data_IF_706701474968
#
_entry.id   IF_706701474968
#
_cell.length_a   1.000
_cell.length_b   1.000
_cell.length_c   1.000
_cell.angle_alpha   90.00
_cell.angle_beta   90.00
_cell.angle_gamma   90.00
#
_symmetry.space_group_name_H-M   'P 1'
#
loop_
_entity.id
_entity.type
_entity.pdbx_description
1 polymer ?
#
# COMPACT_ATOMS: atom_id res chain seq x y z
N UNK A 1 -6.47 -0.88 -6.45
CA UNK A 1 -5.51 -1.79 -7.22
C UNK A 1 -6.01 -3.70 -7.56
N UNK A 2 -5.46 -4.20 -8.53
CA UNK A 2 -5.36 -5.52 -8.36
C UNK A 2 -3.97 -5.63 -7.78
N UNK A 3 -4.36 -7.07 -7.15
CA UNK A 3 -2.86 -7.75 -6.46
C UNK A 3 -1.82 -8.17 -7.14
N UNK A 4 -2.12 -8.52 -8.26
CA UNK A 4 -0.93 -9.00 -9.52
C UNK A 4 -0.19 -8.25 -9.60
N UNK A 5 -1.01 -7.18 -10.16
CA UNK A 5 0.64 -6.02 -10.37
C UNK A 5 1.23 -5.81 -9.28
N UNK A 6 1.09 -5.23 -7.97
CA UNK A 6 1.92 -5.62 -6.87
C UNK A 6 2.76 -6.50 -6.47
N UNK A 7 2.16 -7.74 -6.83
CA UNK A 7 3.24 -9.16 -6.51
C UNK A 7 4.50 -8.86 -7.74
N UNK A 8 4.04 -8.72 -8.73
CA UNK A 8 5.53 -8.75 -10.06
C UNK A 8 6.09 -7.23 -9.69
N UNK A 9 5.90 -6.32 -8.86
CA UNK A 9 6.59 -5.01 -8.63
C UNK A 9 7.83 -5.62 -7.73
N UNK A 10 9.29 -5.34 -7.84
CA UNK A 10 10.26 -5.31 -6.84
C UNK A 10 9.96 -4.52 -5.36
N UNK A 11 10.59 -4.91 -4.64
CA UNK A 11 10.24 -4.52 -3.18
C UNK A 11 10.45 -3.02 -2.82
N UNK A 12 11.94 -2.20 -3.54
CA UNK A 12 11.93 -0.88 -3.91
C UNK A 12 10.33 -0.19 -4.51
N UNK A 13 10.60 -0.52 -5.54
CA UNK A 13 9.52 -0.24 -6.26
C UNK A 13 7.76 -0.06 -5.08
N UNK A 14 8.00 -1.04 -4.76
CA UNK A 14 6.63 -0.99 -3.56
C UNK A 14 6.55 0.11 -2.61
N UNK A 15 8.06 0.36 -1.94
CA UNK A 15 8.26 1.08 -1.17
C UNK A 15 7.61 2.83 -1.78
N UNK A 16 8.08 3.09 -2.79
CA UNK A 16 7.94 4.22 -3.62
C UNK A 16 6.65 3.97 -3.88
N UNK A 17 5.97 3.49 -4.22
CA UNK A 17 4.49 3.71 -4.23
C UNK A 17 3.66 3.30 -2.86
N UNK A 18 4.20 2.94 -1.70
CA UNK A 18 3.53 3.05 -0.66
C UNK A 18 3.37 4.75 -0.19
N UNK A 19 4.68 5.52 -0.56
CA UNK A 19 5.18 6.70 0.28
C UNK A 19 4.31 7.56 -1.08
N UNK A 20 3.61 7.64 -2.69
CA UNK A 20 2.84 8.38 -3.44
C UNK A 20 1.72 7.77 -3.17
N UNK A 21 0.81 6.63 -2.59
CA UNK A 21 -0.46 6.22 -2.04
C UNK A 21 -0.58 7.05 -0.67
N UNK A 22 0.52 7.09 0.48
CA UNK A 22 0.73 7.90 1.32
C UNK A 22 0.44 9.49 0.75
N UNK A 23 1.04 10.15 0.29
CA UNK A 23 1.21 11.52 -0.21
C UNK A 23 -0.44 11.73 -0.99
N UNK A 24 -0.55 10.75 -1.90
CA UNK A 24 -2.00 10.65 -2.35
C UNK A 24 -3.59 10.98 -1.39
N UNK A 25 -3.04 10.08 -0.07
CA UNK A 25 -4.00 10.35 1.04
C UNK A 25 -3.55 11.61 2.06
N UNK A 26 -2.97 12.20 1.98
CA UNK A 26 -2.53 13.32 2.54
C UNK A 26 -3.64 14.41 2.07
N UNK A 27 -3.35 14.26 0.57
CA UNK A 27 -3.92 15.61 0.09
C UNK A 27 -5.34 15.37 -0.25
N UNK A 28 -5.71 13.85 -0.03
CA UNK A 28 -7.75 13.45 -0.02
C UNK A 28 -8.04 14.06 1.29
N UNK A 29 -7.12 13.93 2.19
CA UNK A 29 -7.65 13.98 3.59
C UNK A 29 -7.95 16.00 3.71
N UNK A 30 -6.94 16.57 3.66
CA UNK A 30 -6.68 18.09 2.95
C UNK A 30 -7.72 18.42 2.40
N UNK A 31 -8.39 18.03 1.48
CA UNK A 31 -9.55 18.14 0.44
C UNK A 31 -10.66 18.19 1.66
N UNK A 32 -10.91 16.62 2.04
CA UNK A 32 -11.81 16.32 3.17
C UNK A 32 -12.17 16.98 4.39
N UNK A 33 -11.11 17.87 4.52
CA UNK A 33 -11.30 18.41 5.74
C UNK A 33 -11.49 20.24 5.11
N UNK A 34 -11.41 20.11 3.56
CA UNK A 34 -11.86 21.38 3.34
C UNK A 34 -13.67 21.07 2.78
N UNK A 35 -14.50 20.13 3.44
CA UNK A 35 -15.69 19.95 3.03
C UNK A 35 -15.94 19.31 1.83
N UNK A 36 -14.91 18.82 0.99
CA UNK A 36 -15.54 18.35 -0.30
C UNK A 36 -15.85 16.47 0.30
N UNK A 37 -17.04 16.16 -0.22
CA UNK A 37 -17.21 14.64 0.95
C UNK A 37 -17.07 13.91 -0.48
N UNK A 38 -17.03 14.13 -1.95
CA UNK A 38 -16.94 13.24 -2.95
C UNK A 38 -15.61 12.25 -2.67
N UNK A 39 -14.53 12.40 -2.06
CA UNK A 39 -13.18 11.90 -2.11
C UNK A 39 -13.32 10.60 -0.99
N UNK A 40 -14.44 10.89 -0.52
CA UNK A 40 -14.85 9.27 0.82
C UNK A 40 -14.48 8.15 0.35
N UNK A 41 -15.07 7.77 -1.25
CA UNK A 41 -15.05 6.48 -1.40
C UNK A 41 -13.61 6.12 -2.30
N UNK A 42 -12.74 7.35 -2.57
CA UNK A 42 -11.07 7.19 -3.06
C UNK A 42 -10.35 7.18 -2.10
N UNK A 43 -10.25 7.35 -0.33
CA UNK A 43 -9.90 7.31 0.67
C UNK A 43 -9.83 6.05 0.98
N UNK A 44 -10.83 5.57 1.32
CA UNK A 44 -11.33 4.02 1.51
C UNK A 44 -10.53 3.06 0.16
N UNK A 45 -10.33 2.99 -0.80
CA UNK A 45 -9.65 2.73 -1.78
C UNK A 45 -8.21 2.77 -1.53
N UNK A 46 -8.19 4.24 -1.77
CA UNK A 46 -6.46 4.21 -1.40
C UNK A 46 -5.87 3.25 0.07
N UNK A 47 -6.38 3.22 1.29
CA UNK A 47 -6.58 2.41 2.15
C UNK A 47 -6.20 1.42 2.22
N UNK A 48 -6.93 0.69 1.63
CA UNK A 48 -6.74 -1.15 0.80
C UNK A 48 -5.91 -1.40 0.07
N UNK A 49 -5.40 -0.42 -0.46
CA UNK A 49 -4.17 -0.40 -1.53
C UNK A 49 -2.75 -0.26 -0.94
N UNK A 50 -2.79 0.72 -0.01
CA UNK A 50 -1.42 0.82 1.26
C UNK A 50 -1.38 -0.78 2.09
N UNK A 51 -2.84 -0.86 2.29
CA UNK A 51 -2.55 -2.30 2.80
C UNK A 51 -2.18 -3.09 2.30
N UNK A 52 -2.80 -3.78 0.53
CA UNK A 52 -2.32 -4.67 0.18
C UNK A 52 -0.78 -4.72 -0.34
N UNK A 53 -0.18 -3.52 -0.31
CA UNK A 53 1.51 -3.60 -0.36
C UNK A 53 2.46 -3.51 0.78
N UNK A 54 1.78 -3.41 1.48
CA UNK A 54 2.02 -4.18 3.43
C UNK A 54 2.30 -5.49 3.64
N UNK A 55 1.17 -6.16 3.12
CA UNK A 55 0.51 -7.38 3.48
C UNK A 55 1.78 -8.28 2.31
N UNK A 56 1.94 -7.81 1.17
CA UNK A 56 2.62 -8.68 0.22
C UNK A 56 4.08 -8.46 0.70
N UNK A 57 4.83 -7.21 1.23
CA UNK A 57 5.88 -6.53 1.83
C UNK A 57 6.12 -7.85 3.18
N UNK A 58 5.21 -7.94 3.99
CA UNK A 58 5.57 -8.85 4.98
C UNK A 58 5.31 -10.03 4.54
N UNK A 59 4.65 -10.79 3.71
CA UNK A 59 4.27 -12.15 3.19
C UNK A 59 6.48 -12.57 2.87
N UNK A 60 6.74 -11.48 1.58
CA UNK A 60 8.21 -11.38 1.52
C UNK A 60 8.85 -11.81 2.38
N UNK A 61 9.31 -10.96 3.15
CA UNK A 61 9.87 -10.86 4.42
C UNK A 61 9.50 -12.36 5.72
N UNK A 62 8.05 -13.06 5.97
CA UNK A 62 8.11 -14.15 6.27
C UNK A 62 8.50 -15.07 5.99
N UNK A 63 8.34 -15.20 4.54
CA UNK A 63 8.61 -16.26 3.55
C UNK A 63 10.24 -16.79 3.71
N UNK A 64 11.14 -15.36 3.39
CA UNK A 64 12.59 -15.58 3.91
C UNK A 64 12.91 -15.95 5.60
N UNK A 65 11.98 -15.44 6.37
CA UNK A 65 12.60 -16.00 7.70
C UNK A 65 12.23 -17.47 8.03
N UNK A 66 11.10 -17.79 7.43
CA UNK A 66 10.59 -19.44 6.97
C UNK A 66 12.20 -20.38 6.38
N UNK A 67 12.71 -19.77 5.56
CA UNK A 67 13.99 -20.60 4.78
C UNK A 67 15.24 -20.69 5.63
N UNK A 68 15.20 -19.65 6.96
CA UNK A 68 16.51 -19.61 7.93
C UNK A 68 16.67 -19.99 9.06
N UNK A 69 15.38 -20.57 9.67
CA UNK A 69 15.33 -21.69 10.59
C UNK A 69 15.09 -23.18 10.50
N UNK A 70 15.31 -23.71 9.43
CA UNK A 70 15.72 -25.13 8.87
C UNK A 70 16.97 -25.56 8.67
N UNK A 71 17.95 -24.88 9.25
CA UNK A 71 19.31 -24.99 9.00
C UNK A 71 19.99 -25.15 10.18
#
# INVERSE_FOLDING_TARGET
MKAEKIRNQTDAELQDQERQLSDQLFKLKFQMNMGQTESLKKIRGLRKDIARVKTIMGERTRGAQATTEKK
#
